data_IF_669400533181
#
_entry.id   IF_669400533181
#
_cell.length_a   1.000
_cell.length_b   1.000
_cell.length_c   1.000
_cell.angle_alpha   90.00
_cell.angle_beta   90.00
_cell.angle_gamma   90.00
#
_symmetry.space_group_name_H-M   'P 1'
#
loop_
_entity.id
_entity.type
_entity.pdbx_description
1 polymer ?
#
# COMPACT_ATOMS: atom_id res chain seq x y z
N UNK A 1 -39.01 16.16 -19.32
CA UNK A 1 -38.29 15.31 -18.28
C UNK A 1 -37.43 15.06 -18.94
N UNK A 2 -36.80 14.56 -19.81
CA UNK A 2 -35.35 14.05 -20.83
C UNK A 2 -33.83 14.55 -20.08
N UNK A 3 -34.52 15.94 -20.08
CA UNK A 3 -33.06 16.95 -19.30
C UNK A 3 -32.56 16.46 -18.20
N UNK A 4 -33.49 16.39 -17.16
CA UNK A 4 -32.83 16.06 -16.10
C UNK A 4 -32.58 14.60 -15.52
N UNK A 5 -32.91 13.35 -16.26
CA UNK A 5 -32.22 12.25 -16.36
C UNK A 5 -30.81 12.52 -17.07
N UNK A 6 -30.61 13.00 -17.85
CA UNK A 6 -29.18 13.32 -18.45
C UNK A 6 -28.07 13.73 -17.63
N UNK A 7 -28.54 14.90 -17.08
CA UNK A 7 -27.60 15.68 -15.72
C UNK A 7 -27.46 14.64 -14.70
N UNK A 8 -28.10 13.91 -14.08
CA UNK A 8 -28.17 12.75 -12.95
C UNK A 8 -27.06 12.08 -13.45
N UNK A 9 -26.89 11.04 -14.53
CA UNK A 9 -26.54 10.03 -15.50
C UNK A 9 -25.12 10.67 -14.97
N UNK A 10 -24.52 11.90 -15.58
CA UNK A 10 -23.67 12.68 -15.70
C UNK A 10 -22.67 12.80 -14.53
N UNK A 11 -23.32 13.58 -13.57
CA UNK A 11 -22.92 13.62 -12.06
C UNK A 11 -22.41 12.31 -11.50
N UNK A 12 -23.28 10.99 -11.77
CA UNK A 12 -23.29 9.57 -11.53
C UNK A 12 -21.64 9.80 -11.82
N UNK A 13 -21.18 9.59 -13.15
CA UNK A 13 -20.18 9.20 -13.91
C UNK A 13 -18.86 9.94 -13.23
N UNK A 14 -19.35 11.16 -12.66
CA UNK A 14 -17.59 12.14 -11.70
C UNK A 14 -17.45 11.67 -10.98
N UNK A 15 -18.26 10.57 -9.79
CA UNK A 15 -18.12 10.06 -8.43
C UNK A 15 -17.34 8.74 -8.47
N UNK A 16 -16.96 7.63 -9.64
CA UNK A 16 -16.02 7.21 -9.48
C UNK A 16 -14.73 7.29 -9.86
N UNK A 17 -14.38 8.02 -8.36
CA UNK A 17 -12.42 7.72 -8.52
C UNK A 17 -12.48 7.07 -8.85
N UNK A 18 -11.50 6.80 -9.89
CA UNK A 18 -11.04 6.15 -10.72
C UNK A 18 -9.42 5.64 -9.58
N UNK A 19 -10.01 4.19 -9.39
CA UNK A 19 -8.47 3.52 -8.68
C UNK A 19 -7.26 3.72 -9.39
N UNK A 20 -6.15 4.17 -8.79
CA UNK A 20 -4.95 4.25 -9.01
C UNK A 20 -4.76 2.63 -9.73
N UNK A 21 -4.21 2.32 -11.28
CA UNK A 21 -3.83 1.62 -11.77
C UNK A 21 -2.61 0.88 -11.62
N UNK A 22 -2.83 0.23 -10.75
CA UNK A 22 -1.66 -0.38 -10.11
C UNK A 22 -0.71 -1.50 -11.09
N UNK A 23 0.33 -1.50 -11.02
CA UNK A 23 1.32 -2.46 -12.29
C UNK A 23 0.87 -4.19 -11.74
N UNK A 24 0.17 -5.02 -11.87
CA UNK A 24 -0.10 -6.42 -11.94
C UNK A 24 1.45 -6.66 -11.03
N UNK A 25 2.66 -6.56 -11.62
CA UNK A 25 3.58 -6.65 -11.06
C UNK A 25 4.46 -6.33 -9.63
N UNK A 26 3.72 -5.22 -9.28
CA UNK A 26 3.62 -4.22 -8.33
C UNK A 26 3.02 -4.74 -7.31
N UNK A 27 2.03 -5.58 -7.31
CA UNK A 27 1.47 -5.98 -6.24
C UNK A 27 1.38 -7.01 -5.32
N UNK A 28 1.45 -7.06 -4.52
CA UNK A 28 1.72 -8.48 -3.65
C UNK A 28 0.44 -8.78 -2.14
N UNK A 29 0.48 -9.79 -1.71
CA UNK A 29 -0.65 -10.01 -1.12
C UNK A 29 0.33 -10.87 0.29
N UNK A 30 0.45 -10.05 1.57
CA UNK A 30 0.66 -11.05 2.34
C UNK A 30 -0.24 -11.85 3.51
N UNK A 31 -0.45 -12.56 3.65
CA UNK A 31 -0.88 -13.60 5.05
C UNK A 31 -0.18 -13.58 6.23
N UNK A 32 0.03 -13.02 7.12
CA UNK A 32 0.68 -12.54 8.05
C UNK A 32 0.25 -13.35 9.09
N UNK A 33 1.15 -14.12 10.39
CA UNK A 33 0.49 -14.23 11.73
C UNK A 33 1.05 -13.07 12.61
N UNK A 34 0.71 -13.37 13.67
CA UNK A 34 0.96 -12.32 14.67
C UNK A 34 2.55 -11.97 15.39
N UNK A 35 3.07 -11.23 14.82
CA UNK A 35 4.76 -10.48 14.75
C UNK A 35 5.68 -11.44 13.54
N UNK A 36 5.03 -11.86 12.90
CA UNK A 36 5.88 -12.17 11.66
C UNK A 36 6.10 -11.13 11.01
N UNK A 37 7.54 -10.61 10.49
CA UNK A 37 7.73 -9.84 9.44
C UNK A 37 7.48 -10.08 8.10
N UNK A 38 6.61 -9.25 7.42
CA UNK A 38 6.84 -9.27 5.86
C UNK A 38 8.02 -7.92 5.47
N UNK A 39 8.46 -8.15 4.85
CA UNK A 39 9.87 -7.41 3.93
C UNK A 39 9.33 -6.96 2.35
N UNK A 40 9.64 -5.27 2.15
CA UNK A 40 9.37 -5.18 0.50
C UNK A 40 10.81 -4.20 0.10
N UNK A 41 11.61 -4.67 -1.22
CA UNK A 41 12.50 -4.39 -1.34
C UNK A 41 12.43 -3.35 -2.75
N UNK A 42 13.16 -2.34 -2.05
CA UNK A 42 12.53 -1.04 -3.36
C UNK A 42 13.87 -0.86 -3.64
N UNK A 43 14.09 -0.72 -5.13
CA UNK A 43 15.28 -0.85 -5.74
C UNK A 43 15.40 0.08 -7.02
N UNK A 44 16.28 1.22 -6.67
CA UNK A 44 16.16 2.55 -7.57
C UNK A 44 17.31 2.12 -8.79
N UNK A 45 16.38 2.27 -9.81
CA UNK A 45 16.65 2.25 -11.29
C UNK A 45 18.35 2.92 -11.18
N UNK A 46 17.94 3.88 -11.19
CA UNK A 46 19.02 4.86 -10.99
C UNK A 46 20.39 4.71 -10.88
N UNK A 47 20.30 4.61 -9.61
CA UNK A 47 21.17 4.61 -7.95
C UNK A 47 21.46 3.24 -7.89
N UNK A 48 20.83 1.99 -8.18
CA UNK A 48 21.10 0.79 -7.76
C UNK A 48 21.19 0.57 -6.32
N UNK A 49 20.45 2.05 -5.63
CA UNK A 49 20.09 1.69 -4.09
C UNK A 49 19.18 0.65 -3.93
N UNK A 50 19.27 -0.16 -2.96
CA UNK A 50 18.04 -1.11 -2.54
C UNK A 50 17.66 -0.26 -0.90
N UNK A 51 16.52 -0.14 -0.95
CA UNK A 51 15.84 -0.13 0.16
C UNK A 51 14.69 -0.92 1.07
N UNK A 52 14.41 -1.15 1.99
CA UNK A 52 13.70 -2.19 2.95
C UNK A 52 12.28 -1.29 3.16
N UNK A 53 11.56 -1.93 3.12
CA UNK A 53 9.88 -1.76 4.06
C UNK A 53 9.82 -2.39 4.55
N UNK A 54 9.79 -2.97 6.26
CA UNK A 54 9.53 -3.98 6.70
C UNK A 54 7.80 -3.86 7.36
N UNK A 55 7.29 -4.31 7.71
CA UNK A 55 6.39 -4.56 8.97
C UNK A 55 5.97 -5.90 9.26
N UNK A 56 5.14 -6.00 10.50
CA UNK A 56 4.06 -6.55 11.03
C UNK A 56 3.14 -6.31 11.82
N UNK A 57 2.23 -7.01 12.11
CA UNK A 57 1.31 -6.81 13.14
C UNK A 57 1.03 -6.95 14.14
N UNK A 58 0.87 -6.65 15.21
CA UNK A 58 1.34 -6.49 16.43
C UNK A 58 -0.15 -7.14 17.51
N UNK A 59 -1.17 -6.48 17.15
CA UNK A 59 -2.31 -6.37 18.00
C UNK A 59 -3.71 -6.31 17.01
N UNK A 60 -4.65 -7.35 17.54
CA UNK A 60 -6.02 -6.86 16.42
C UNK A 60 -6.74 -7.04 17.41
N UNK A 61 -7.79 -6.27 17.59
CA UNK A 61 -8.93 -6.23 18.16
C UNK A 61 -10.43 -6.15 17.39
N UNK A 62 -10.63 -7.01 16.84
CA UNK A 62 -11.89 -7.36 16.13
C UNK A 62 -12.01 -6.45 14.90
N UNK A 63 -11.82 -5.18 14.81
CA UNK A 63 -12.01 -4.47 13.68
C UNK A 63 -11.00 -3.33 13.34
N UNK A 64 -9.93 -3.52 14.46
CA UNK A 64 -8.95 -2.80 14.11
C UNK A 64 -7.65 -3.44 14.86
N UNK A 65 -6.56 -3.23 13.37
CA UNK A 65 -5.04 -4.00 13.26
C UNK A 65 -4.12 -2.69 13.61
N UNK A 66 -3.14 -2.92 14.86
CA UNK A 66 -1.71 -1.96 15.03
C UNK A 66 -0.57 -3.02 13.99
N UNK A 67 0.18 -2.36 13.77
CA UNK A 67 1.18 -2.60 12.29
C UNK A 67 2.65 -1.62 13.03
N UNK A 68 3.35 -2.16 13.32
CA UNK A 68 4.42 -1.78 13.06
C UNK A 68 5.15 -1.37 12.20
N UNK A 69 5.96 -0.69 11.71
CA UNK A 69 6.92 -0.76 10.50
C UNK A 69 8.35 0.07 10.45
N UNK A 70 9.51 -0.39 9.57
CA UNK A 70 10.32 0.30 9.76
C UNK A 70 10.55 0.74 8.15
N UNK A 71 10.71 1.98 7.61
CA UNK A 71 11.39 2.10 6.50
C UNK A 71 12.72 3.36 6.63
N UNK A 72 13.48 3.05 6.16
CA UNK A 72 14.98 3.89 6.28
C UNK A 72 15.38 3.95 7.64
N UNK A 73 15.44 3.02 8.33
CA UNK A 73 15.25 2.90 9.75
C UNK A 73 14.54 3.76 10.85
N UNK A 74 13.16 4.09 10.24
CA UNK A 74 12.56 5.39 11.01
C UNK A 74 11.17 4.34 11.18
N UNK A 75 11.21 3.58 12.75
CA UNK A 75 9.91 3.08 13.40
C UNK A 75 8.73 4.20 13.21
N UNK A 76 7.56 3.12 12.64
CA UNK A 76 6.08 3.89 12.40
C UNK A 76 5.58 2.92 13.14
N UNK A 77 4.22 3.25 13.53
CA UNK A 77 2.82 2.72 14.24
C UNK A 77 2.19 3.22 13.27
N UNK A 78 1.12 2.10 12.45
CA UNK A 78 -0.06 2.64 11.99
C UNK A 78 -1.50 1.60 13.13
N UNK A 79 -2.28 2.29 12.82
CA UNK A 79 -3.84 1.59 13.08
C UNK A 79 -4.63 1.68 12.25
N UNK A 80 -5.19 0.54 11.32
CA UNK A 80 -5.83 0.12 10.19
C UNK A 80 -7.04 0.04 10.92
N UNK A 81 -8.31 0.61 10.08
CA UNK A 81 -9.78 0.17 10.79
C UNK A 81 -10.51 -0.16 9.66
N UNK A 82 -11.19 -1.25 9.54
CA UNK A 82 -12.33 -2.12 8.69
C UNK A 82 -13.70 -1.24 8.46
N UNK A 83 -14.46 -0.63 9.30
CA UNK A 83 -15.46 -0.22 9.93
C UNK A 83 -15.24 1.56 9.70
N UNK A 84 -14.17 2.53 9.59
CA UNK A 84 -13.97 3.73 9.56
C UNK A 84 -13.25 4.21 7.85
N UNK A 85 -13.50 3.07 6.86
CA UNK A 85 -12.40 3.07 5.80
C UNK A 85 -11.04 3.84 6.38
N UNK A 86 -10.48 3.37 7.19
CA UNK A 86 -9.07 3.89 7.41
C UNK A 86 -8.08 2.39 6.94
N UNK A 87 -8.63 1.61 6.29
CA UNK A 87 -8.11 0.37 5.87
C UNK A 87 -6.58 0.95 4.82
N UNK A 88 -5.99 1.57 4.95
CA UNK A 88 -5.17 2.06 3.79
C UNK A 88 -3.74 2.95 4.31
N UNK A 89 -3.06 2.41 3.89
CA UNK A 89 -1.89 3.40 4.96
C UNK A 89 -0.84 3.73 3.02
N UNK A 90 -0.44 4.63 2.90
CA UNK A 90 0.56 5.25 1.69
C UNK A 90 2.00 5.64 2.92
N UNK A 91 3.01 5.12 2.40
CA UNK A 91 4.72 5.57 2.09
C UNK A 91 4.63 6.08 1.09
N UNK A 92 5.71 7.55 1.26
CA UNK A 92 6.39 7.71 -0.01
C UNK A 92 7.55 7.23 -0.18
N UNK A 93 7.94 6.92 -0.98
CA UNK A 93 9.25 6.05 -1.45
C UNK A 93 10.69 6.56 -1.72
N UNK A 94 10.72 7.48 -2.64
CA UNK A 94 11.48 8.13 -3.51
C UNK A 94 10.96 9.88 -2.99
N UNK A 95 11.68 10.92 -2.72
CA UNK A 95 11.28 12.44 -2.73
C UNK A 95 10.99 12.93 -4.15
N UNK A 96 10.20 13.93 -3.96
CA UNK A 96 9.71 14.76 -5.06
C UNK A 96 11.00 15.63 -5.37
N UNK A 97 12.23 15.37 -5.55
CA UNK A 97 13.24 16.60 -6.16
C UNK A 97 13.15 16.47 -7.63
N UNK A 98 12.10 15.92 -8.27
CA UNK A 98 12.50 16.07 -9.97
C UNK A 98 11.38 17.38 -10.06
N UNK A 99 11.93 18.14 -11.15
CA UNK A 99 11.01 19.63 -11.53
C UNK A 99 10.50 18.46 -13.28
N UNK A 100 9.40 18.42 -13.13
CA UNK A 100 8.00 18.85 -12.15
C UNK A 100 8.31 17.61 -11.28
N UNK A 101 7.36 18.38 -10.34
CA UNK A 101 7.22 17.46 -8.97
C UNK A 101 6.04 16.37 -9.10
N UNK A 102 5.62 16.03 -9.86
CA UNK A 102 4.56 15.12 -9.96
C UNK A 102 5.10 13.54 -10.28
N UNK A 103 6.07 13.25 -9.97
CA UNK A 103 6.69 12.16 -9.99
C UNK A 103 6.83 11.57 -8.82
N UNK A 104 5.88 11.22 -8.07
CA UNK A 104 6.02 10.83 -6.58
C UNK A 104 6.13 9.14 -6.83
N UNK A 105 6.83 8.35 -6.21
CA UNK A 105 7.17 6.90 -6.20
C UNK A 105 6.16 6.36 -4.29
N UNK A 106 5.07 6.03 -4.53
CA UNK A 106 4.54 5.16 -3.14
C UNK A 106 3.81 4.20 -3.24
N UNK A 107 4.08 3.68 -1.92
CA UNK A 107 4.06 2.33 -1.45
C UNK A 107 2.78 2.64 -0.63
N UNK A 108 1.38 1.85 -0.79
CA UNK A 108 -0.01 1.67 -0.74
C UNK A 108 0.28 0.03 0.48
N UNK A 109 -0.42 0.31 1.55
CA UNK A 109 -0.43 -0.80 2.58
C UNK A 109 -2.39 -0.53 2.60
N UNK A 110 -2.35 -1.63 2.62
CA UNK A 110 -4.19 -2.34 2.57
C UNK A 110 -4.06 -3.51 3.55
N UNK A 111 -5.25 -2.74 4.71
CA UNK A 111 -5.50 -4.27 5.36
C UNK A 111 -6.65 -4.76 4.86
N UNK A 112 -7.11 -5.74 4.47
CA UNK A 112 -7.84 -6.74 3.47
C UNK A 112 -9.13 -7.39 4.30
N UNK A 113 -8.20 -8.18 5.27
CA UNK A 113 -9.25 -8.66 6.45
C UNK A 113 -8.18 -9.56 6.98
N UNK A 114 -9.32 -10.13 8.43
CA UNK A 114 -8.76 -10.93 9.45
C UNK A 114 -9.60 -12.52 9.61
N UNK A 115 -8.31 -13.66 9.07
CA UNK A 115 -8.95 -15.12 8.95
C UNK A 115 -8.00 -16.05 9.78
N UNK A 116 -8.15 -17.19 9.98
CA UNK A 116 -7.66 -18.36 9.48
C UNK A 116 -6.60 -17.90 10.76
N UNK A 117 -6.50 -16.68 11.75
CA UNK A 117 -5.44 -16.10 12.29
C UNK A 117 -4.86 -15.52 12.07
N UNK A 118 -4.95 -15.54 10.93
CA UNK A 118 -4.04 -14.33 9.84
C UNK A 118 -4.18 -13.24 9.32
N UNK A 119 -3.59 -11.44 9.47
CA UNK A 119 -3.86 -10.76 8.83
C UNK A 119 -3.23 -10.82 7.04
N UNK A 120 -4.40 -10.81 6.36
CA UNK A 120 -4.00 -10.29 4.94
C UNK A 120 -3.72 -8.72 4.43
N UNK A 121 -2.82 -8.56 4.02
CA UNK A 121 -2.54 -7.15 3.73
C UNK A 121 -2.06 -7.10 2.05
N UNK A 122 -2.52 -6.07 1.67
CA UNK A 122 -2.68 -5.94 0.19
C UNK A 122 -1.50 -5.16 -0.24
N UNK A 123 0.27 -5.05 -0.57
CA UNK A 123 0.45 -3.84 -0.34
C UNK A 123 1.07 -3.77 -2.56
N UNK A 124 1.05 -2.38 -2.49
CA UNK A 124 1.21 -2.30 -4.00
C UNK A 124 1.74 -1.06 -4.23
N UNK A 125 2.99 -0.89 -5.03
CA UNK A 125 3.61 -0.08 -5.49
C UNK A 125 2.71 0.69 -6.65
N UNK A 126 2.64 2.33 -6.76
CA UNK A 126 2.52 3.44 -7.82
C UNK A 126 3.80 4.19 -8.07
N UNK A 127 4.09 3.93 -9.35
CA UNK A 127 5.58 4.52 -9.93
C UNK A 127 4.76 4.71 -11.60
N UNK A 128 4.40 5.99 -11.59
CA UNK A 128 4.36 6.37 -13.02
C UNK A 128 5.55 6.45 -14.28
N UNK A 129 6.76 6.45 -13.28
CA UNK A 129 7.82 6.99 -13.85
C UNK A 129 8.29 5.78 -14.30
N UNK A 130 8.38 4.90 -13.43
CA UNK A 130 9.41 3.37 -13.67
C UNK A 130 10.88 3.51 -13.16
N UNK A 131 10.49 4.72 -12.27
CA UNK A 131 11.94 4.86 -11.30
C UNK A 131 12.00 3.56 -10.86
N UNK A 132 11.48 2.76 -10.12
CA UNK A 132 11.98 1.58 -8.99
C UNK A 132 11.77 0.49 -9.28
N UNK A 133 12.12 -0.59 -9.09
CA UNK A 133 11.54 -2.51 -9.06
C UNK A 133 11.42 -2.69 -7.78
N UNK A 134 9.88 -3.51 -7.63
CA UNK A 134 9.46 -3.48 -6.07
C UNK A 134 9.99 -5.31 -6.21
N UNK A 135 10.58 -6.00 -4.87
CA UNK A 135 10.51 -7.27 -4.55
C UNK A 135 10.03 -7.64 -2.96
N UNK A 136 8.90 -8.68 -2.90
CA UNK A 136 8.13 -8.82 -2.15
C UNK A 136 8.67 -10.27 -1.07
N UNK A 137 9.10 -9.96 0.07
CA UNK A 137 9.32 -11.85 0.80
C UNK A 137 8.71 -12.15 1.58
N UNK A 138 7.87 -13.02 1.63
CA UNK A 138 7.08 -13.36 2.54
C UNK A 138 8.10 -13.92 3.98
N UNK A 139 7.45 -14.26 4.93
CA UNK A 139 7.84 -14.83 6.00
C UNK A 139 8.28 -16.00 6.29
N UNK A 140 7.95 -16.95 5.62
CA UNK A 140 8.45 -18.47 5.53
C UNK A 140 9.55 -18.83 4.59
N UNK A 141 9.82 -17.33 3.31
CA UNK A 141 10.87 -17.25 2.62
C UNK A 141 12.23 -16.96 3.56
N UNK A 142 12.33 -16.76 4.44
CA UNK A 142 13.05 -16.12 5.02
C UNK A 142 14.30 -17.18 6.30
N UNK A 143 14.03 -18.92 5.76
CA UNK A 143 15.10 -19.62 6.24
C UNK A 143 15.88 -20.22 5.47
#
# INVERSE_FOLDING_TARGET
MSRIFALIALLAALLFAKEPNFDPNSVHTFELKKDEWARVFITEKKTQKVETFDFRWTLFDSTNITVQSFFRRYPRQMVFSLRHGQDTYMQRVLPDFTMPPNESVSLYISFVDFRDKKAHFRVALLDESKRVDVGFRDPDEAK
#
